data_IF_754826165309
#
_entry.id   IF_754826165309
#
_cell.length_a   1.000
_cell.length_b   1.000
_cell.length_c   1.000
_cell.angle_alpha   90.00
_cell.angle_beta   90.00
_cell.angle_gamma   90.00
#
_symmetry.space_group_name_H-M   'P 1'
#
loop_
_entity.id
_entity.type
_entity.pdbx_description
1 polymer ?
#
# COMPACT_ATOMS: atom_id res chain seq x y z
N UNK A 1 7.69 18.83 25.02
CA UNK A 1 7.50 17.56 24.38
C UNK A 1 6.74 17.52 23.05
N UNK A 2 7.39 16.95 22.32
CA UNK A 2 6.82 16.45 20.95
C UNK A 2 5.73 15.46 21.14
N UNK A 3 4.35 16.00 20.77
CA UNK A 3 3.25 15.84 21.39
C UNK A 3 3.21 14.02 20.56
N UNK A 4 2.26 13.43 20.74
CA UNK A 4 2.19 11.70 20.41
C UNK A 4 1.78 12.22 18.83
N UNK A 5 2.51 11.72 17.77
CA UNK A 5 2.23 12.28 16.37
C UNK A 5 2.25 10.55 15.22
N UNK A 6 1.54 10.21 14.29
CA UNK A 6 1.19 9.05 14.07
C UNK A 6 1.19 9.44 12.77
N UNK A 7 2.35 8.90 11.74
CA UNK A 7 1.84 8.59 9.91
C UNK A 7 1.48 7.13 9.78
N UNK A 8 0.22 7.81 8.77
CA UNK A 8 -0.07 6.66 8.01
C UNK A 8 -0.22 6.36 6.65
N UNK A 9 0.69 5.25 5.86
CA UNK A 9 0.25 5.52 4.76
C UNK A 9 -0.42 4.34 4.21
N UNK A 10 -1.78 4.82 3.88
CA UNK A 10 -2.30 3.74 3.01
C UNK A 10 -2.01 3.45 1.58
N UNK A 11 -1.03 2.35 1.85
CA UNK A 11 -0.96 2.05 0.22
C UNK A 11 -1.33 0.88 -0.11
N UNK A 12 -1.24 0.70 -1.51
CA UNK A 12 -2.44 -0.68 -2.11
C UNK A 12 -2.00 -1.60 -1.91
N UNK A 13 -0.73 -1.73 -2.13
CA UNK A 13 0.15 -3.43 -1.66
C UNK A 13 0.09 -3.57 -0.09
N UNK A 14 0.71 -2.42 0.54
CA UNK A 14 0.90 -2.61 2.13
C UNK A 14 0.27 -0.83 3.07
N UNK A 15 0.09 -1.75 4.09
CA UNK A 15 -0.78 -0.29 5.15
C UNK A 15 0.89 -0.27 6.10
N UNK A 16 0.91 0.89 6.36
CA UNK A 16 2.23 1.42 7.19
C UNK A 16 1.70 2.35 8.50
N UNK A 17 2.27 1.83 9.56
CA UNK A 17 1.96 2.79 10.43
C UNK A 17 3.33 3.61 11.26
N UNK A 18 3.54 4.59 11.10
CA UNK A 18 4.99 4.96 11.87
C UNK A 18 4.34 5.90 13.25
N UNK A 19 5.43 5.10 14.24
CA UNK A 19 4.97 6.55 15.61
C UNK A 19 6.34 7.25 16.05
N UNK A 20 6.11 8.00 16.28
CA UNK A 20 7.54 9.20 16.68
C UNK A 20 7.86 8.60 17.56
N UNK A 21 9.09 8.46 17.89
CA UNK A 21 10.08 8.12 18.78
C UNK A 21 10.01 6.46 18.92
N UNK A 22 9.01 5.79 17.85
CA UNK A 22 9.13 4.34 17.90
C UNK A 22 9.53 3.65 16.96
N UNK A 23 9.63 4.67 15.62
CA UNK A 23 9.69 3.88 14.10
C UNK A 23 7.99 3.44 13.20
N UNK A 24 8.56 2.20 12.80
CA UNK A 24 7.53 1.70 12.04
C UNK A 24 6.60 0.82 12.94
N UNK A 25 5.31 0.79 13.65
CA UNK A 25 4.46 0.34 14.71
C UNK A 25 3.53 -1.09 14.03
N UNK A 26 3.47 -0.78 12.68
CA UNK A 26 2.65 -1.72 11.75
C UNK A 26 3.09 -1.66 10.47
N UNK A 27 3.46 -2.56 9.69
CA UNK A 27 3.82 -2.81 8.74
C UNK A 27 3.01 -4.35 8.15
N UNK A 28 2.02 -4.17 7.31
CA UNK A 28 0.65 -5.16 7.20
C UNK A 28 0.22 -5.31 5.27
N UNK A 29 0.11 -6.08 4.80
CA UNK A 29 -0.38 -6.01 3.86
C UNK A 29 -1.77 -5.58 3.50
N UNK A 30 -2.53 -4.43 2.58
CA UNK A 30 -3.34 -3.98 2.56
C UNK A 30 -4.90 -5.08 2.10
N UNK A 31 -4.90 -6.22 2.59
CA UNK A 31 -5.70 -7.35 2.25
C UNK A 31 -6.92 -7.45 3.52
N UNK A 32 -7.92 -7.89 3.36
CA UNK A 32 -8.92 -8.43 3.81
C UNK A 32 -9.82 -9.27 3.22
N UNK A 33 -10.13 -10.67 4.46
CA UNK A 33 -10.78 -11.60 4.35
C UNK A 33 -12.15 -11.32 4.87
N UNK A 34 -12.94 -11.26 3.83
CA UNK A 34 -14.57 -11.38 4.59
C UNK A 34 -15.37 -12.68 4.31
N UNK A 35 -15.58 -13.57 5.80
CA UNK A 35 -16.31 -14.19 5.45
C UNK A 35 -18.01 -14.37 5.61
N UNK A 36 -18.70 -15.31 4.21
CA UNK A 36 -20.29 -14.72 4.13
C UNK A 36 -20.47 -13.71 4.02
N UNK A 37 -19.59 -12.84 3.35
CA UNK A 37 -19.93 -11.25 2.66
C UNK A 37 -20.53 -10.27 4.03
N UNK A 38 -19.93 -10.93 5.07
CA UNK A 38 -20.43 -9.85 5.88
C UNK A 38 -19.87 -9.60 7.36
N UNK A 39 -18.69 -10.78 7.85
CA UNK A 39 -17.64 -10.94 8.96
C UNK A 39 -16.42 -11.05 8.45
N UNK A 40 -15.32 -9.91 8.91
CA UNK A 40 -13.97 -9.92 9.07
C UNK A 40 -13.44 -11.42 9.46
N UNK A 41 -12.88 -12.08 8.36
CA UNK A 41 -12.38 -13.57 8.76
C UNK A 41 -10.84 -12.84 9.56
N UNK A 42 -10.01 -12.33 8.58
CA UNK A 42 -8.60 -12.26 8.98
C UNK A 42 -8.11 -10.72 7.96
N UNK A 43 -7.57 -9.94 8.42
CA UNK A 43 -6.89 -8.80 7.85
C UNK A 43 -5.00 -9.12 7.85
N UNK A 44 -4.61 -7.88 6.97
CA UNK A 44 -3.35 -7.58 6.84
C UNK A 44 -2.35 -9.12 5.96
N UNK A 45 -1.23 -9.32 6.93
CA UNK A 45 -0.48 -10.56 6.15
C UNK A 45 -1.47 -12.25 6.41
N UNK A 46 -2.13 -12.20 7.13
CA UNK A 46 -3.08 -13.39 7.62
C UNK A 46 -4.10 -13.34 6.12
N UNK A 47 -4.47 -12.35 6.19
CA UNK A 47 -5.70 -12.54 4.84
C UNK A 47 -5.05 -12.74 3.92
N UNK A 48 -3.76 -12.59 3.50
CA UNK A 48 -3.16 -12.13 2.28
C UNK A 48 -2.86 -14.08 2.33
N UNK A 49 -2.18 -14.49 2.74
CA UNK A 49 -2.10 -15.96 2.94
C UNK A 49 -3.05 -16.46 2.54
N UNK A 50 -4.31 -15.93 2.30
CA UNK A 50 -5.71 -16.71 2.10
C UNK A 50 -5.65 -16.47 0.42
N UNK A 51 -5.36 -15.55 -0.25
CA UNK A 51 -4.92 -14.72 -1.21
C UNK A 51 -5.38 -15.76 -2.56
N UNK A 52 -5.95 -16.06 -3.11
CA UNK A 52 -5.65 -16.61 -4.09
C UNK A 52 -6.12 -18.81 -3.85
N UNK A 53 -6.18 -18.54 -2.75
CA UNK A 53 -6.61 -20.24 -2.39
C UNK A 53 -7.82 -19.88 -1.56
N UNK A 54 -8.55 -19.12 -1.16
CA UNK A 54 -9.64 -19.11 -0.40
C UNK A 54 -10.68 -19.92 -0.88
N UNK A 55 -11.80 -20.95 -0.18
CA UNK A 55 -12.81 -21.24 -0.30
C UNK A 55 -13.85 -20.34 -0.27
N UNK A 56 -14.77 -20.99 -1.04
CA UNK A 56 -16.13 -19.60 -1.94
C UNK A 56 -16.89 -19.26 -0.72
N UNK A 57 -16.84 -19.49 0.38
CA UNK A 57 -17.23 -18.57 1.28
C UNK A 57 -16.63 -17.48 1.79
N UNK A 58 -15.37 -17.69 1.49
CA UNK A 58 -13.95 -16.57 2.01
C UNK A 58 -13.84 -15.44 0.50
N UNK A 59 -14.06 -14.16 0.71
CA UNK A 59 -13.52 -13.41 0.19
C UNK A 59 -12.65 -12.38 0.21
N UNK A 60 -11.75 -12.53 -0.34
CA UNK A 60 -10.18 -11.69 0.11
C UNK A 60 -9.97 -10.59 -1.22
N UNK A 61 -10.13 -9.35 -0.98
CA UNK A 61 -9.71 -8.20 -1.52
C UNK A 61 -8.97 -7.35 -1.00
N UNK A 62 -8.56 -6.07 -1.71
CA UNK A 62 -7.67 -5.34 -1.52
C UNK A 62 -8.80 -4.03 -1.72
N UNK A 63 -8.94 -3.22 -0.30
CA UNK A 63 -9.93 -2.46 -0.38
C UNK A 63 -9.39 -0.80 -0.86
N UNK A 64 -8.47 -0.76 -0.99
CA UNK A 64 -7.44 0.41 -1.67
C UNK A 64 -7.03 -0.39 -3.47
N UNK A 65 -7.25 0.52 -4.19
CA UNK A 65 -7.12 0.48 -5.55
C UNK A 65 -6.34 1.69 -6.03
N UNK A 66 -5.42 1.58 -6.75
CA UNK A 66 -4.73 2.72 -7.67
C UNK A 66 -4.53 4.04 -6.93
N UNK A 67 -4.02 4.10 -5.67
CA UNK A 67 -4.03 4.81 -4.38
C UNK A 67 -4.96 5.14 -3.82
N UNK A 68 -6.23 4.62 -3.91
CA UNK A 68 -7.48 5.28 -3.76
C UNK A 68 -8.26 4.41 -2.54
N UNK A 69 -8.95 4.67 -1.60
CA UNK A 69 -10.13 3.67 -1.22
C UNK A 69 -11.40 3.16 -2.17
N UNK A 70 -11.50 2.03 -2.72
CA UNK A 70 -12.32 1.69 -3.57
C UNK A 70 -13.64 0.78 -2.69
N UNK A 71 -12.87 0.73 -1.48
CA UNK A 71 -13.77 -0.21 -0.26
C UNK A 71 -13.71 0.66 1.00
N UNK A 72 -14.74 1.44 0.77
CA UNK A 72 -14.59 2.49 2.65
C UNK A 72 -15.33 1.36 3.80
N UNK A 73 -16.44 0.54 3.27
CA UNK A 73 -16.47 -0.84 4.41
C UNK A 73 -15.61 -1.08 5.12
N UNK A 74 -15.11 -1.91 3.95
CA UNK A 74 -13.99 -3.20 3.89
C UNK A 74 -12.51 -2.13 4.28
N UNK A 75 -12.13 -1.31 4.09
CA UNK A 75 -11.11 0.01 4.67
C UNK A 75 -11.20 -0.19 6.27
N UNK A 76 -12.62 0.36 6.65
CA UNK A 76 -12.90 1.09 7.92
C UNK A 76 -12.94 -0.48 9.06
N UNK A 77 -13.27 -1.86 8.22
CA UNK A 77 -13.23 -2.83 8.69
C UNK A 77 -11.83 -3.65 9.44
N UNK A 78 -10.93 -2.79 8.42
CA UNK A 78 -9.50 -3.24 8.47
C UNK A 78 -8.69 -2.44 9.53
N UNK A 79 -8.92 -1.34 9.30
CA UNK A 79 -8.37 -0.25 10.02
C UNK A 79 -8.89 -0.02 11.62
N UNK A 80 -9.77 -0.67 12.01
CA UNK A 80 -10.45 -0.39 13.74
C UNK A 80 -9.55 -2.08 13.94
N UNK A 81 -9.65 -3.46 13.00
CA UNK A 81 -8.75 -4.40 13.28
C UNK A 81 -7.14 -3.79 14.02
N UNK A 82 -6.60 -3.16 12.87
CA UNK A 82 -5.24 -2.80 13.72
C UNK A 82 -5.14 -1.71 14.93
N UNK A 83 -5.91 -0.66 14.80
CA UNK A 83 -6.28 -0.04 15.74
C UNK A 83 -6.45 -0.61 16.99
N UNK A 84 -7.42 -1.60 17.08
CA UNK A 84 -7.62 -2.43 18.00
C UNK A 84 -6.24 -2.97 18.88
N UNK A 85 -5.79 -3.90 18.13
CA UNK A 85 -4.59 -4.51 18.03
C UNK A 85 -3.51 -3.54 18.65
N UNK A 86 -3.21 -2.45 18.05
CA UNK A 86 -1.95 -1.71 18.56
C UNK A 86 -2.57 -0.95 19.57
N UNK A 87 -3.24 -0.77 20.17
CA UNK A 87 -3.75 0.57 21.38
C UNK A 87 -3.55 0.29 22.61
N UNK A 88 -4.07 -1.11 22.83
CA UNK A 88 -3.68 -1.65 23.91
C UNK A 88 -2.18 -1.64 24.32
N UNK A 89 -1.07 -1.61 23.42
CA UNK A 89 0.30 -1.78 23.07
C UNK A 89 0.83 -0.48 23.19
N UNK A 90 0.29 0.45 22.21
CA UNK A 90 0.89 1.57 21.93
C UNK A 90 0.56 2.92 21.86
N UNK A 91 -0.44 3.08 22.61
CA UNK A 91 -1.37 4.34 23.47
C UNK A 91 -1.30 5.04 22.64
N UNK A 92 -2.59 4.40 21.11
CA UNK A 92 -2.08 5.93 20.12
C UNK A 92 -3.85 6.56 20.20
N UNK A 93 -4.66 6.33 21.45
CA UNK A 93 -5.63 7.79 21.59
C UNK A 93 -5.23 8.92 21.98
N UNK A 94 -5.35 9.97 21.28
CA UNK A 94 -5.21 11.37 21.51
C UNK A 94 -3.73 11.48 20.76
N UNK A 95 -3.33 10.78 20.22
CA UNK A 95 -2.32 11.49 18.98
C UNK A 95 -2.68 12.48 17.61
N UNK A 96 -1.62 13.27 17.34
CA UNK A 96 -1.90 13.42 16.06
C UNK A 96 -1.63 12.44 14.84
N UNK A 97 -2.13 12.65 13.93
CA UNK A 97 -2.74 11.64 12.67
C UNK A 97 -2.16 12.41 11.44
N UNK A 98 -0.75 12.18 10.84
CA UNK A 98 -0.60 12.23 9.58
C UNK A 98 -1.18 11.51 8.41
N UNK A 99 -1.78 11.97 7.44
CA UNK A 99 -2.23 10.83 6.25
C UNK A 99 -1.67 10.88 4.67
N UNK A 100 -0.39 10.00 4.08
CA UNK A 100 -0.48 10.35 3.44
C UNK A 100 -1.11 9.94 1.84
N UNK A 101 -1.57 10.94 1.15
CA UNK A 101 -2.40 10.54 0.10
C UNK A 101 -1.93 10.52 -1.38
N UNK A 102 -2.22 10.24 -2.49
CA UNK A 102 -1.60 10.78 -3.43
C UNK A 102 -2.48 12.17 -3.60
N UNK A 103 -1.49 13.10 -4.58
CA UNK A 103 -1.70 14.30 -5.38
C UNK A 103 -2.76 14.33 -6.29
N UNK A 104 -2.67 13.02 -7.09
CA UNK A 104 -4.25 13.21 -8.06
C UNK A 104 -5.37 12.88 -7.40
N UNK A 105 -6.11 13.39 -6.82
CA UNK A 105 -6.94 12.67 -5.91
C UNK A 105 -8.03 13.94 -5.76
N UNK A 106 -8.95 13.67 -5.61
CA UNK A 106 -10.50 14.32 -5.37
C UNK A 106 -10.75 14.74 -3.96
N UNK A 107 -11.42 16.05 -3.69
CA UNK A 107 -11.34 16.28 -2.25
C UNK A 107 -12.51 15.38 -1.24
N UNK A 108 -13.39 14.58 -2.08
CA UNK A 108 -14.16 13.57 -1.63
C UNK A 108 -13.30 12.24 -1.64
N UNK A 109 -11.96 12.00 -2.43
CA UNK A 109 -11.27 10.76 -1.93
C UNK A 109 -10.40 11.26 -0.43
N UNK A 110 -10.09 13.13 -0.69
CA UNK A 110 -8.93 13.05 1.09
C UNK A 110 -10.26 12.88 1.99
N UNK A 111 -11.14 13.03 1.92
CA UNK A 111 -12.01 13.44 2.93
C UNK A 111 -12.67 11.85 3.30
N UNK A 112 -12.75 10.65 2.52
CA UNK A 112 -12.56 9.74 2.95
C UNK A 112 -11.66 8.93 3.52
N UNK A 113 -10.07 9.35 3.43
CA UNK A 113 -9.32 8.94 4.19
C UNK A 113 -9.37 9.48 5.91
N UNK A 114 -9.48 10.78 5.80
CA UNK A 114 -10.04 11.97 6.66
C UNK A 114 -11.08 11.05 8.04
N UNK A 115 -12.40 10.50 7.29
CA UNK A 115 -13.71 10.11 8.21
C UNK A 115 -12.97 8.73 8.27
N UNK A 116 -12.44 7.74 7.83
CA UNK A 116 -11.88 6.39 8.62
C UNK A 116 -10.89 6.61 9.55
N UNK A 117 -10.45 7.54 10.18
CA UNK A 117 -9.29 8.02 11.27
C UNK A 117 -10.56 8.42 12.31
N UNK A 118 -11.44 9.72 11.52
CA UNK A 118 -11.91 10.40 12.89
C UNK A 118 -13.04 9.22 12.87
N UNK A 119 -13.77 7.66 12.71
CA UNK A 119 -14.66 7.15 13.06
C UNK A 119 -14.15 6.14 13.68
N UNK A 120 -12.78 5.83 13.86
CA UNK A 120 -11.88 5.08 15.10
C UNK A 120 -12.19 5.50 16.65
N UNK A 121 -12.59 4.79 17.40
CA UNK A 121 -12.22 4.92 18.63
C UNK A 121 -11.51 5.74 19.35
N UNK A 122 -10.21 5.97 18.31
CA UNK A 122 -8.74 6.65 18.95
C UNK A 122 -9.07 8.16 19.22
N UNK A 123 -10.20 8.92 19.33
CA UNK A 123 -9.92 9.84 19.73
C UNK A 123 -9.00 11.12 19.15
N UNK A 124 -9.04 11.09 17.42
CA UNK A 124 -7.72 11.93 17.42
C UNK A 124 -7.89 13.37 17.99
N UNK A 125 -6.66 14.23 18.09
CA UNK A 125 -6.62 15.77 18.85
C UNK A 125 -6.51 16.40 17.01
N UNK A 126 -5.49 15.71 16.23
CA UNK A 126 -5.98 16.64 15.13
C UNK A 126 -5.86 15.30 14.43
N UNK A 127 -5.60 15.77 12.66
CA UNK A 127 -6.15 14.46 11.74
C UNK A 127 -5.80 15.54 10.53
N UNK A 128 -4.29 15.53 9.80
CA UNK A 128 -3.97 16.21 8.72
C UNK A 128 -3.76 15.02 7.77
N UNK A 129 -4.05 15.62 6.23
CA UNK A 129 -3.70 15.04 5.33
C UNK A 129 -2.93 15.00 4.09
N UNK A 130 -1.74 14.95 3.93
CA UNK A 130 -0.75 14.87 3.38
C UNK A 130 0.03 14.48 1.76
N UNK A 131 0.11 15.57 1.50
CA UNK A 131 0.48 15.19 0.11
C UNK A 131 1.68 14.00 -0.16
N UNK A 132 1.98 12.70 -0.30
CA UNK A 132 2.63 11.85 -0.26
C UNK A 132 3.89 12.39 -0.98
N UNK A 133 4.06 13.08 -2.02
CA UNK A 133 5.68 13.50 -2.05
C UNK A 133 6.78 14.36 -1.70
N UNK A 134 5.49 15.04 -0.45
CA UNK A 134 6.37 15.81 0.44
C UNK A 134 6.74 14.68 1.77
N UNK A 135 5.34 13.83 2.30
CA UNK A 135 5.83 12.92 2.90
C UNK A 135 7.13 12.28 2.99
N UNK A 136 7.33 12.24 1.38
CA UNK A 136 8.33 10.62 1.03
C UNK A 136 9.45 11.45 0.83
N UNK A 137 9.96 12.76 0.37
CA UNK A 137 11.10 13.99 0.74
C UNK A 137 11.69 13.98 1.91
N UNK A 138 10.87 14.37 2.55
CA UNK A 138 10.57 14.56 4.35
C UNK A 138 11.50 13.47 5.04
N UNK A 139 10.49 11.71 4.86
CA UNK A 139 11.57 10.47 5.07
C UNK A 139 12.36 10.23 4.71
N UNK A 140 13.22 10.98 3.10
CA UNK A 140 14.42 10.98 2.66
C UNK A 140 15.51 11.96 3.13
N UNK A 141 15.04 13.04 4.52
CA UNK A 141 15.61 13.92 4.25
C UNK A 141 16.47 14.99 3.49
N UNK A 142 15.36 14.86 2.42
CA UNK A 142 15.25 16.26 1.32
C UNK A 142 15.02 17.58 2.22
N UNK A 143 15.65 18.62 1.74
CA UNK A 143 15.19 19.70 1.63
C UNK A 143 14.80 20.29 0.48
N UNK A 144 13.77 20.14 0.72
CA UNK A 144 12.80 20.75 -0.28
C UNK A 144 12.57 22.20 0.03
N UNK A 145 12.77 22.99 0.81
CA UNK A 145 12.81 24.59 0.84
C UNK A 145 13.51 25.12 -0.12
N UNK A 146 14.42 24.82 -0.73
CA UNK A 146 15.29 25.15 -1.92
C UNK A 146 15.03 25.59 -2.60
N UNK A 147 14.97 26.83 -3.59
CA UNK A 147 15.02 27.45 -4.86
C UNK A 147 15.45 26.03 -6.07
N UNK A 148 16.55 25.41 -5.48
CA UNK A 148 16.59 23.91 -6.68
C UNK A 148 15.72 22.70 -6.14
N UNK A 149 14.72 22.76 -7.74
CA UNK A 149 14.35 21.36 -7.86
C UNK A 149 14.65 20.13 -7.39
N UNK A 150 13.85 19.83 -6.50
CA UNK A 150 13.81 18.31 -5.71
C UNK A 150 13.09 17.23 -6.70
N UNK A 151 13.47 16.15 -7.60
CA UNK A 151 12.63 15.68 -8.01
C UNK A 151 12.49 13.58 -6.99
N UNK A 152 11.25 13.61 -7.35
CA UNK A 152 10.98 12.28 -5.98
C UNK A 152 10.23 11.69 -7.64
N UNK A 153 10.58 10.34 -7.53
CA UNK A 153 9.80 9.46 -7.69
C UNK A 153 9.51 8.13 -7.00
N UNK A 154 8.49 7.87 -6.81
CA UNK A 154 7.89 6.87 -5.63
C UNK A 154 6.98 5.47 -6.33
N UNK A 155 7.55 4.38 -6.88
CA UNK A 155 7.05 3.44 -7.48
C UNK A 155 6.41 2.92 -6.47
N UNK A 156 4.78 2.49 -6.86
CA UNK A 156 3.80 1.95 -6.06
C UNK A 156 3.79 0.85 -6.51
N UNK A 157 2.74 0.02 -5.82
CA UNK A 157 2.22 -1.03 -6.38
C UNK A 157 1.56 -1.11 -7.53
N UNK A 158 0.43 -0.11 -7.73
CA UNK A 158 -0.21 -0.12 -9.22
C UNK A 158 0.02 1.29 -9.35
N UNK A 159 0.99 2.09 -9.45
CA UNK A 159 0.96 3.25 -9.41
C UNK A 159 2.37 3.85 -9.61
N UNK A 160 3.01 5.13 -9.98
CA UNK A 160 3.91 5.35 -9.91
C UNK A 160 3.55 7.00 -9.96
N UNK A 161 3.95 8.01 -8.71
CA UNK A 161 4.08 9.26 -8.67
C UNK A 161 5.58 10.09 -9.05
N UNK A 162 5.35 11.03 -10.10
CA UNK A 162 6.83 11.77 -10.45
C UNK A 162 6.60 12.96 -9.72
N UNK A 163 7.05 13.17 -8.97
CA UNK A 163 7.12 15.15 -8.29
C UNK A 163 8.33 16.07 -8.24
N UNK A 164 8.30 17.30 -8.89
CA UNK A 164 9.48 17.77 -8.24
C UNK A 164 8.65 19.15 -7.60
N UNK A 165 9.96 18.96 -6.57
CA UNK A 165 9.34 19.80 -4.86
C UNK A 165 10.75 21.06 -5.14
N UNK A 166 10.33 22.84 -4.75
CA UNK A 166 10.72 23.67 -4.81
C UNK A 166 10.18 24.75 -3.73
N UNK A 167 10.92 25.58 -3.07
CA UNK A 167 10.63 26.58 -1.99
C UNK A 167 8.98 25.87 -0.85
N UNK A 168 9.69 25.33 -0.63
CA UNK A 168 8.55 24.28 0.51
C UNK A 168 7.21 23.49 -0.37
N UNK A 169 7.41 23.41 -1.52
CA UNK A 169 5.75 23.11 -1.98
C UNK A 169 6.25 21.95 -3.40
N UNK A 170 4.98 21.72 -3.87
CA UNK A 170 4.95 21.21 -5.29
C UNK A 170 4.52 21.75 -6.31
N UNK A 171 5.69 21.87 -7.31
CA UNK A 171 5.47 22.68 -8.70
C UNK A 171 5.31 21.80 -9.48
N UNK A 172 5.05 20.43 -9.60
CA UNK A 172 4.73 19.22 -10.82
C UNK A 172 4.50 18.21 -10.17
N UNK A 173 3.32 17.56 -10.39
CA UNK A 173 2.97 15.78 -10.14
C UNK A 173 2.95 15.35 -10.93
N UNK A 174 2.63 14.19 -11.04
CA UNK A 174 1.74 13.32 -12.29
C UNK A 174 2.39 11.71 -11.35
N UNK A 175 0.65 10.99 -11.40
CA UNK A 175 0.93 10.00 -11.15
C UNK A 175 0.77 9.23 -12.96
N UNK A 176 0.98 7.99 -12.86
CA UNK A 176 1.08 7.22 -13.74
C UNK A 176 0.32 6.00 -13.55
N UNK A 177 -0.47 5.30 -14.53
CA UNK A 177 -0.77 4.08 -13.66
C UNK A 177 -0.44 3.07 -13.95
N UNK A 178 1.04 2.79 -13.86
CA UNK A 178 2.02 1.86 -13.94
C UNK A 178 2.70 1.42 -12.96
N UNK A 179 2.57 0.63 -12.10
CA UNK A 179 3.52 -0.25 -10.42
C UNK A 179 3.68 -1.32 -10.54
N UNK A 180 4.27 -1.76 -9.84
CA UNK A 180 4.72 -3.55 -9.14
C UNK A 180 3.90 -4.48 -9.97
N UNK A 181 2.52 -4.09 -9.78
CA UNK A 181 1.58 -4.73 -10.37
C UNK A 181 1.75 -5.13 -11.70
N UNK A 182 1.88 -4.19 -12.69
CA UNK A 182 1.96 -4.54 -14.02
C UNK A 182 3.11 -5.31 -14.20
N UNK A 183 4.73 -4.97 -13.63
CA UNK A 183 5.34 -5.76 -13.72
C UNK A 183 4.91 -7.01 -14.00
N UNK A 184 4.52 -7.46 -12.53
CA UNK A 184 3.70 -8.68 -12.17
C UNK A 184 2.88 -9.32 -13.34
N UNK A 185 2.23 -9.24 -13.58
CA UNK A 185 1.00 -9.36 -15.27
C UNK A 185 2.12 -9.17 -16.21
N UNK A 186 3.24 -8.49 -16.63
CA UNK A 186 4.12 -8.61 -17.89
C UNK A 186 4.83 -9.91 -17.52
N UNK A 187 5.42 -10.09 -16.45
CA UNK A 187 6.22 -11.65 -15.88
C UNK A 187 4.64 -12.61 -16.11
N UNK A 188 4.06 -12.54 -15.28
CA UNK A 188 2.67 -13.88 -15.78
C UNK A 188 2.48 -14.13 -17.62
N UNK A 189 2.57 -13.10 -18.10
CA UNK A 189 1.64 -12.91 -19.79
C UNK A 189 3.22 -13.54 -20.18
N UNK A 190 4.92 -13.15 -19.77
CA UNK A 190 5.97 -13.85 -20.67
C UNK A 190 6.18 -15.35 -20.62
N UNK A 191 5.97 -15.58 -19.44
CA UNK A 191 6.17 -17.23 -19.13
C UNK A 191 4.97 -17.87 -19.73
N UNK A 192 3.26 -17.19 -19.49
CA UNK A 192 2.64 -17.79 -20.44
C UNK A 192 2.85 -17.63 -22.03
N UNK A 193 3.33 -17.06 -22.83
CA UNK A 193 3.64 -16.91 -24.02
C UNK A 193 4.96 -17.85 -24.30
N UNK A 194 5.83 -17.70 -23.64
CA UNK A 194 7.52 -18.69 -24.12
C UNK A 194 7.09 -19.68 -23.37
N UNK A 195 6.47 -20.30 -22.45
CA UNK A 195 6.68 -21.68 -21.87
C UNK A 195 5.15 -22.34 -21.78
N UNK A 196 4.53 -21.89 -21.91
CA UNK A 196 2.79 -22.64 -22.12
C UNK A 196 2.36 -22.49 -20.61
N UNK A 197 2.95 -22.20 -19.54
CA UNK A 197 2.65 -22.27 -18.14
C UNK A 197 2.32 -21.23 -17.57
N UNK A 198 1.32 -21.60 -16.67
CA UNK A 198 0.60 -20.44 -16.30
C UNK A 198 1.11 -20.34 -14.61
N UNK A 199 1.69 -19.30 -13.90
CA UNK A 199 1.89 -18.71 -12.58
C UNK A 199 0.65 -17.77 -12.07
N UNK A 200 0.33 -18.07 -10.40
CA UNK A 200 -0.21 -17.00 -9.63
C UNK A 200 0.63 -15.61 -9.79
N UNK A 201 -0.53 -14.40 -9.13
CA UNK A 201 0.13 -13.16 -9.17
C UNK A 201 0.99 -13.28 -7.94
N UNK A 202 1.37 -14.13 -7.34
CA UNK A 202 2.11 -14.65 -5.64
C UNK A 202 3.64 -14.97 -5.95
N UNK A 203 3.43 -16.05 -7.36
CA UNK A 203 4.59 -16.19 -7.48
C UNK A 203 5.21 -15.36 -8.60
N UNK A 204 4.62 -14.34 -9.46
CA UNK A 204 4.98 -13.32 -10.26
C UNK A 204 5.63 -12.47 -9.09
N UNK A 205 5.16 -12.04 -7.96
CA UNK A 205 5.62 -10.82 -7.39
C UNK A 205 7.18 -11.72 -6.58
N UNK A 206 7.08 -12.59 -6.62
CA UNK A 206 8.72 -13.61 -5.89
C UNK A 206 9.33 -13.44 -6.99
N UNK A 207 8.90 -13.83 -8.54
CA UNK A 207 10.47 -13.47 -9.33
C UNK A 207 11.17 -12.35 -9.37
N UNK A 208 9.81 -11.24 -9.54
CA UNK A 208 9.73 -10.16 -9.51
C UNK A 208 11.33 -9.51 -8.48
N UNK A 209 10.82 -10.26 -7.11
CA UNK A 209 11.56 -9.47 -6.26
C UNK A 209 13.01 -10.04 -5.66
N UNK A 210 13.11 -11.35 -6.18
CA UNK A 210 14.44 -12.40 -6.45
C UNK A 210 15.48 -12.34 -7.38
N UNK A 211 14.54 -12.02 -8.43
CA UNK A 211 15.96 -11.95 -9.86
C UNK A 211 15.64 -10.63 -10.78
N UNK A 212 14.32 -9.69 -10.06
CA UNK A 212 14.19 -8.69 -11.02
C UNK A 212 15.12 -7.97 -11.73
N UNK A 213 16.09 -7.77 -12.47
CA UNK A 213 16.70 -6.39 -12.45
C UNK A 213 16.42 -5.66 -14.17
N UNK A 214 16.98 -4.09 -13.87
CA UNK A 214 17.09 -3.66 -14.83
C UNK A 214 18.35 -3.60 -16.15
N UNK A 215 19.03 -5.04 -15.92
CA UNK A 215 20.37 -5.16 -16.67
C UNK A 215 19.86 -6.33 -17.12
N UNK A 216 20.56 -6.98 -17.62
CA UNK A 216 20.56 -8.37 -17.98
C UNK A 216 21.70 -9.23 -17.09
N UNK A 217 20.82 -9.92 -16.72
CA UNK A 217 21.51 -11.46 -15.22
C UNK A 217 21.42 -12.55 -16.02
N UNK A 218 21.99 -13.17 -15.49
CA UNK A 218 21.89 -15.01 -15.62
C UNK A 218 21.17 -15.72 -14.25
N UNK A 219 20.43 -15.06 -13.11
CA UNK A 219 20.21 -15.46 -12.17
C UNK A 219 18.85 -16.08 -12.59
N UNK A 220 18.92 -17.18 -11.74
CA UNK A 220 17.10 -18.05 -12.58
C UNK A 220 16.52 -18.86 -10.85
N UNK A 221 15.47 -18.46 -10.91
CA UNK A 221 14.63 -19.40 -10.04
C UNK A 221 13.86 -20.57 -10.43
N UNK A 222 13.64 -21.25 -9.82
CA UNK A 222 12.24 -22.56 -9.98
C UNK A 222 11.14 -22.18 -9.14
N UNK A 223 9.98 -22.30 -10.37
CA UNK A 223 8.79 -21.88 -9.74
C UNK A 223 7.92 -23.05 -10.03
N UNK A 224 6.81 -22.82 -9.08
CA UNK A 224 5.59 -23.89 -9.34
C UNK A 224 4.37 -23.04 -10.30
N UNK A 225 3.36 -23.83 -11.09
CA UNK A 225 2.33 -23.54 -11.91
C UNK A 225 1.89 -24.64 -12.26
N UNK A 226 1.28 -24.22 -13.54
CA UNK A 226 0.18 -25.24 -14.14
C UNK A 226 0.35 -25.06 -15.49
N UNK A 227 1.41 -26.27 -16.74
CA UNK A 227 1.42 -26.43 -17.57
C UNK A 227 -0.04 -26.38 -18.76
N UNK A 228 -0.41 -25.62 -19.56
CA UNK A 228 -1.46 -25.62 -20.07
C UNK A 228 -1.77 -26.64 -20.93
N UNK A 229 -0.57 -27.44 -21.29
CA UNK A 229 -0.37 -28.28 -22.59
C UNK A 229 -1.06 -29.80 -22.04
N UNK A 230 -0.61 -29.92 -20.88
CA UNK A 230 -0.80 -31.49 -20.00
C UNK A 230 -2.01 -31.08 -18.83
N UNK A 231 -2.21 -30.02 -18.26
CA UNK A 231 -3.00 -29.19 -17.46
C UNK A 231 -2.39 -29.59 -16.33
N UNK A 232 -1.56 -30.14 -15.99
CA UNK A 232 -0.30 -30.27 -14.60
C UNK A 232 0.33 -29.15 -13.78
#
# INVERSE_FOLDING_TARGET
MLGKAIGIDFGTSSIKFYKNGEGIILHEKSVIAIYNKSHTFAVGNEAYEMYEKAPANIQVSYPVKNGVIADIGNMQSMIDYFFHELDGKKKLKGAEYYIAVPTDITEVEKRAYFDLITNTNLKPKKIHVVEKPVADALGMNLDITKSTGTLVVDIGANTTEISVMSLGGIVLSRLIPIGGNRFDEAIINKIKKDKSFVIGEKTAEEIKMTIGSAYVTDESIDVCGRNLVTGL
#
